data_IF_521100683346
#
_entry.id   IF_521100683346
#
_cell.length_a   1.000
_cell.length_b   1.000
_cell.length_c   1.000
_cell.angle_alpha   90.00
_cell.angle_beta   90.00
_cell.angle_gamma   90.00
#
_symmetry.space_group_name_H-M   'P 1'
#
loop_
_entity.id
_entity.type
_entity.pdbx_description
1 polymer ?
#
# COMPACT_ATOMS: atom_id res chain seq x y z
N UNK A 1 -0.07 7.08 12.44
CA UNK A 1 -0.53 6.26 11.34
C UNK A 1 -0.91 7.52 10.68
N UNK A 2 -1.09 7.16 9.32
CA UNK A 2 -1.83 8.05 8.16
C UNK A 2 -2.81 6.85 7.78
N UNK A 3 -3.64 7.83 7.46
CA UNK A 3 -4.92 7.35 6.82
C UNK A 3 -5.07 7.54 5.33
N UNK A 4 -5.31 7.03 4.59
CA UNK A 4 -5.11 7.00 3.04
C UNK A 4 -6.39 5.88 2.87
N UNK A 5 -7.26 6.89 1.92
CA UNK A 5 -8.59 6.26 0.85
C UNK A 5 -7.90 6.08 -0.21
N UNK A 6 -8.17 4.60 -0.71
CA UNK A 6 -7.88 3.99 -2.01
C UNK A 6 -9.24 3.80 -3.04
N UNK A 7 -9.55 4.72 -3.92
CA UNK A 7 -10.66 4.67 -4.54
C UNK A 7 -10.42 3.96 -5.56
N UNK A 8 -11.79 3.02 -6.06
CA UNK A 8 -11.99 2.52 -7.50
C UNK A 8 -10.78 1.50 -7.48
N UNK A 9 -11.15 0.64 -6.83
CA UNK A 9 -9.46 -0.49 -6.37
C UNK A 9 -10.69 -1.44 -6.80
N UNK A 10 -9.49 -2.33 -8.36
CA UNK A 10 -10.54 -3.72 -8.51
C UNK A 10 -9.74 -4.91 -8.04
N UNK A 11 -10.50 -5.58 -7.25
CA UNK A 11 -9.68 -6.56 -6.43
C UNK A 11 -10.29 -7.75 -7.06
N UNK A 12 -11.65 -7.73 -7.83
CA UNK A 12 -12.17 -9.08 -8.55
C UNK A 12 -12.77 -8.49 -9.69
N UNK A 13 -12.68 -9.09 -11.51
CA UNK A 13 -13.44 -9.22 -12.28
C UNK A 13 -13.92 -8.38 -12.43
N UNK A 14 -14.35 -7.16 -12.88
CA UNK A 14 -15.84 -5.70 -12.89
C UNK A 14 -15.93 -5.75 -11.63
N UNK A 15 -15.82 -5.48 -10.19
CA UNK A 15 -15.53 -5.14 -8.90
C UNK A 15 -15.12 -4.22 -8.42
N UNK A 16 -15.46 -3.44 -8.39
CA UNK A 16 -14.49 -1.95 -7.62
C UNK A 16 -14.60 -1.85 -6.41
N UNK A 17 -13.59 -1.12 -5.92
CA UNK A 17 -14.34 -0.94 -4.16
C UNK A 17 -13.29 0.09 -3.95
N UNK A 18 -13.71 0.68 -2.71
CA UNK A 18 -13.24 1.88 -2.19
C UNK A 18 -12.73 1.36 -0.47
N UNK A 19 -11.37 1.51 -0.53
CA UNK A 19 -10.94 1.08 0.84
C UNK A 19 -10.13 2.00 1.15
N UNK A 20 -10.58 2.27 3.06
CA UNK A 20 -10.04 2.93 3.59
C UNK A 20 -8.81 2.27 4.92
N UNK A 21 -7.06 2.50 4.49
CA UNK A 21 -6.82 2.11 5.00
C UNK A 21 -5.56 2.84 6.07
N UNK A 22 -5.23 2.18 7.21
CA UNK A 22 -4.26 3.48 8.03
C UNK A 22 -2.82 2.54 7.79
N UNK A 23 -1.67 3.16 7.67
CA UNK A 23 -0.39 2.95 7.57
C UNK A 23 0.58 3.73 7.99
N UNK A 24 1.69 3.25 8.57
CA UNK A 24 2.79 3.66 9.50
C UNK A 24 3.95 4.20 8.11
N UNK A 25 3.92 4.53 7.62
CA UNK A 25 5.55 4.70 6.58
C UNK A 25 6.31 5.05 7.73
N UNK A 26 7.55 4.25 6.78
CA UNK A 26 8.85 3.85 7.56
C UNK A 26 9.81 3.96 6.62
N UNK A 27 10.79 5.25 6.39
CA UNK A 27 12.11 5.28 5.61
C UNK A 27 13.49 5.31 6.35
N UNK A 28 13.61 3.98 5.10
CA UNK A 28 14.92 3.45 6.10
C UNK A 28 16.11 4.61 5.15
N UNK A 29 17.21 4.65 5.37
CA UNK A 29 18.32 4.86 5.05
C UNK A 29 19.66 4.29 4.60
N UNK A 30 19.64 4.43 3.28
CA UNK A 30 20.55 2.65 3.14
C UNK A 30 21.73 3.37 1.96
N UNK A 31 22.88 2.96 3.02
CA UNK A 31 24.44 3.14 2.07
C UNK A 31 24.98 2.03 1.85
N UNK A 32 25.75 1.57 0.30
CA UNK A 32 26.43 1.09 -0.41
C UNK A 32 27.59 1.87 -0.41
N UNK A 33 28.94 1.31 -0.24
CA UNK A 33 30.64 1.88 -0.46
C UNK A 33 31.14 0.99 -1.13
N UNK A 34 31.38 1.22 -2.16
CA UNK A 34 32.68 0.06 -3.22
C UNK A 34 34.33 0.93 -3.15
N UNK A 35 35.49 -0.44 -3.34
CA UNK A 35 36.76 0.20 -3.82
C UNK A 35 36.67 -0.04 -5.17
N UNK A 36 36.68 0.89 -5.81
CA UNK A 36 37.38 0.70 -7.59
C UNK A 36 38.86 1.58 -7.60
N UNK A 37 39.70 0.27 -7.07
CA UNK A 37 40.60 1.38 -7.78
C UNK A 37 41.33 2.49 -6.50
N UNK A 38 42.03 3.24 -6.95
CA UNK A 38 41.73 4.18 -6.10
C UNK A 38 40.83 5.18 -5.43
N UNK A 39 39.82 5.12 -5.76
CA UNK A 39 38.41 5.41 -5.52
C UNK A 39 37.52 4.76 -4.86
N UNK A 40 37.03 5.39 -3.89
CA UNK A 40 35.98 4.95 -2.95
C UNK A 40 34.52 5.58 -3.50
N UNK A 41 33.40 4.81 -3.81
CA UNK A 41 32.10 5.20 -4.32
C UNK A 41 31.29 4.81 -2.98
N UNK A 42 30.65 5.77 -2.34
CA UNK A 42 29.51 5.67 -1.88
C UNK A 42 28.36 5.47 -2.30
N UNK A 43 27.44 5.12 -2.48
CA UNK A 43 26.00 5.60 -3.02
C UNK A 43 25.06 5.18 -2.12
N UNK A 44 23.96 6.26 -1.47
CA UNK A 44 23.38 6.53 -0.43
C UNK A 44 21.64 6.59 -1.20
N UNK A 45 20.85 5.62 -0.44
CA UNK A 45 19.41 6.28 -0.65
C UNK A 45 18.40 6.12 -0.06
N UNK A 46 17.12 5.99 0.04
CA UNK A 46 16.04 6.07 1.01
C UNK A 46 15.32 5.31 0.26
N UNK A 47 14.91 3.73 1.26
CA UNK A 47 13.98 3.41 1.03
C UNK A 47 12.50 3.40 1.91
N UNK A 48 11.37 3.39 1.52
CA UNK A 48 10.24 3.82 1.92
C UNK A 48 9.40 2.50 1.93
N UNK A 49 8.66 2.07 3.14
CA UNK A 49 8.02 0.98 3.71
C UNK A 49 6.88 1.23 4.70
N UNK A 50 5.86 0.28 4.70
CA UNK A 50 5.10 0.21 5.72
C UNK A 50 5.68 -0.59 6.71
N UNK A 51 5.17 -0.04 8.32
CA UNK A 51 5.47 -0.44 9.41
C UNK A 51 4.48 -1.43 10.06
N UNK A 52 3.30 -0.43 9.95
CA UNK A 52 1.97 -1.18 10.39
C UNK A 52 0.78 -0.60 9.51
N UNK A 53 0.08 -1.68 9.06
CA UNK A 53 -1.27 -1.57 7.91
C UNK A 53 -2.24 -2.13 8.49
N UNK A 54 -3.54 -1.43 8.49
CA UNK A 54 -4.62 -2.12 8.97
C UNK A 54 -5.82 -1.65 8.05
N UNK A 55 -6.36 -2.41 7.35
CA UNK A 55 -7.68 -2.24 6.60
C UNK A 55 -8.94 -1.78 7.35
N UNK A 56 -9.25 -0.50 7.22
CA UNK A 56 -10.56 -0.23 8.02
C UNK A 56 -11.97 -0.10 7.95
N UNK A 57 -11.74 0.27 6.71
CA UNK A 57 -12.86 -0.09 6.14
C UNK A 57 -12.96 -0.41 4.42
N UNK A 58 -13.94 -1.36 4.20
CA UNK A 58 -14.31 -1.84 2.59
C UNK A 58 -15.30 -1.41 2.57
N UNK A 59 -15.47 -1.15 1.44
CA UNK A 59 -16.97 -0.12 0.38
C UNK A 59 -16.79 -0.86 -0.91
N UNK A 60 -17.88 -1.72 -1.43
CA UNK A 60 -18.08 -2.49 -2.66
C UNK A 60 -19.20 -1.37 -3.33
N UNK A 61 -19.42 -0.68 -4.64
CA UNK A 61 -19.63 -0.45 -5.56
C UNK A 61 -20.30 -1.53 -6.48
N UNK A 62 -21.27 -2.15 -6.43
CA UNK A 62 -22.18 -2.58 -7.61
C UNK A 62 -22.61 -2.29 -8.67
N UNK A 63 -22.75 -0.88 -8.83
CA UNK A 63 -23.30 0.25 -9.48
C UNK A 63 -22.72 1.48 -8.90
N UNK A 64 -23.12 2.66 -9.71
CA UNK A 64 -22.26 4.09 -8.86
C UNK A 64 -23.21 4.77 -7.83
N UNK A 65 -24.26 4.35 -7.63
CA UNK A 65 -25.22 5.06 -6.93
C UNK A 65 -25.61 4.59 -5.96
N UNK A 66 -25.12 3.18 -5.71
CA UNK A 66 -25.38 2.27 -4.39
C UNK A 66 -23.80 1.66 -3.66
N UNK A 67 -23.60 2.72 -2.97
CA UNK A 67 -22.51 1.80 -2.16
C UNK A 67 -22.77 0.39 -0.81
N UNK A 68 -22.14 -0.61 -1.21
CA UNK A 68 -22.32 -1.76 0.05
C UNK A 68 -20.94 -1.80 0.99
N UNK A 69 -21.16 -1.34 2.35
CA UNK A 69 -20.46 -1.62 3.42
C UNK A 69 -19.99 -3.40 3.57
N UNK A 70 -18.60 -3.67 3.52
CA UNK A 70 -18.65 -5.06 3.68
C UNK A 70 -17.62 -4.90 4.79
N UNK A 71 -17.44 -6.33 5.41
CA UNK A 71 -16.64 -6.51 6.64
C UNK A 71 -14.96 -6.81 6.18
N UNK A 72 -14.23 -6.42 6.49
CA UNK A 72 -12.69 -6.64 6.13
C UNK A 72 -12.62 -8.14 6.16
N UNK A 73 -13.36 -8.96 6.90
CA UNK A 73 -13.01 -10.09 6.60
C UNK A 73 -13.05 -11.29 5.72
N UNK A 74 -13.91 -10.54 4.85
CA UNK A 74 -14.31 -11.58 3.63
C UNK A 74 -12.82 -10.98 2.79
N UNK A 75 -11.98 -10.34 2.66
CA UNK A 75 -10.71 -10.22 2.05
C UNK A 75 -9.84 -11.56 2.00
N UNK A 76 -9.67 -11.96 0.88
CA UNK A 76 -8.65 -13.12 0.25
C UNK A 76 -7.19 -12.37 0.79
N UNK A 77 -6.15 -13.28 1.09
CA UNK A 77 -4.85 -13.07 1.34
C UNK A 77 -3.88 -11.73 -0.25
N UNK A 78 -4.45 -12.62 -1.47
CA UNK A 78 -4.43 -11.59 -2.63
C UNK A 78 -5.04 -10.69 -2.96
N UNK A 79 -6.60 -10.52 -1.67
CA UNK A 79 -6.84 -8.94 -2.00
C UNK A 79 -6.31 -8.14 -0.87
N UNK A 80 -5.69 -8.53 0.31
CA UNK A 80 -4.77 -7.53 0.97
C UNK A 80 -3.69 -7.41 0.35
N UNK A 81 -2.88 -8.26 -0.20
CA UNK A 81 -1.56 -7.96 -1.05
C UNK A 81 -1.52 -6.83 -2.06
N UNK A 82 -3.10 -7.10 -2.99
CA UNK A 82 -3.46 -6.34 -3.66
C UNK A 82 -3.40 -4.55 -3.40
N UNK A 83 -4.16 -4.72 -1.85
CA UNK A 83 -4.27 -3.19 -1.28
C UNK A 83 -2.84 -2.92 -0.47
N UNK A 84 -2.26 -3.77 -0.19
CA UNK A 84 -0.99 -3.17 0.25
C UNK A 84 0.06 -2.22 -0.79
N UNK A 85 -0.40 -3.01 -1.83
CA UNK A 85 0.78 -2.60 -2.94
C UNK A 85 0.33 -1.34 -3.85
N UNK A 86 -1.05 -1.22 -3.56
CA UNK A 86 -1.78 0.38 -3.84
C UNK A 86 -1.14 1.17 -2.54
N UNK A 87 -1.57 0.63 -1.25
CA UNK A 87 -0.84 1.56 -0.14
C UNK A 87 0.17 2.18 -0.32
N UNK A 88 1.09 1.54 -1.17
CA UNK A 88 2.59 1.47 -1.18
C UNK A 88 2.97 3.03 -2.08
N UNK A 89 2.03 3.25 -3.03
CA UNK A 89 2.10 4.12 -3.97
C UNK A 89 1.85 5.66 -3.54
N UNK A 90 1.09 5.57 -1.76
CA UNK A 90 0.48 7.06 -1.91
C UNK A 90 1.48 6.88 -0.15
N UNK A 91 2.36 6.77 -0.18
CA UNK A 91 3.45 6.55 0.86
C UNK A 91 4.75 7.44 0.64
#
# INVERSE_FOLDING_TARGET
>A
MQTIQLEGIELRPDKYFDITVEAEAVTTHCESSSEAGESQVTEAWEERDIDGFEIVSLVYWPNEDTPVDLPTIVLTHDDRATIYEETLRYI
#
